data_IF_391429833846
#
_entry.id   IF_391429833846
#
_cell.length_a   1.000
_cell.length_b   1.000
_cell.length_c   1.000
_cell.angle_alpha   90.00
_cell.angle_beta   90.00
_cell.angle_gamma   90.00
#
_symmetry.space_group_name_H-M   'P 1'
#
loop_
_entity.id
_entity.type
_entity.pdbx_description
1 polymer ?
#
# COMPACT_ATOMS: atom_id res chain seq x y z
N UNK A 1 11.79 34.63 -19.15
CA UNK A 1 12.67 34.16 -17.83
C UNK A 1 12.32 34.25 -16.58
N UNK A 2 10.47 34.16 -15.89
CA UNK A 2 10.35 34.04 -15.15
C UNK A 2 9.70 32.73 -13.80
N UNK A 3 9.75 31.23 -14.68
CA UNK A 3 8.66 30.56 -14.10
C UNK A 3 9.75 29.21 -13.41
N UNK A 4 11.05 29.35 -13.41
CA UNK A 4 11.95 28.58 -12.75
C UNK A 4 11.77 28.94 -10.99
N UNK A 5 11.28 30.22 -10.51
CA UNK A 5 11.26 30.17 -9.27
C UNK A 5 10.42 29.84 -8.25
N UNK A 6 9.39 29.13 -8.65
CA UNK A 6 8.12 28.85 -7.85
C UNK A 6 8.35 27.47 -6.84
N UNK A 7 9.55 26.30 -7.34
CA UNK A 7 9.50 25.01 -6.71
C UNK A 7 10.99 25.17 -5.84
N UNK A 8 11.36 25.79 -5.56
CA UNK A 8 12.68 26.08 -4.85
C UNK A 8 12.14 26.22 -3.38
N UNK A 9 11.52 25.16 -2.62
CA UNK A 9 11.77 24.61 -1.24
C UNK A 9 12.88 24.94 -0.75
N UNK A 10 13.07 25.93 0.59
CA UNK A 10 13.79 26.40 1.42
C UNK A 10 14.82 24.93 1.78
N UNK A 11 15.15 23.58 1.43
CA UNK A 11 15.50 22.69 1.93
C UNK A 11 16.80 21.89 0.84
N UNK A 12 16.69 22.64 -0.23
CA UNK A 12 18.08 21.95 -1.10
C UNK A 12 18.98 22.76 -1.90
N UNK A 13 19.94 23.37 -0.28
CA UNK A 13 21.36 23.79 -0.83
C UNK A 13 22.19 22.49 -1.67
N UNK A 14 21.61 22.09 -2.10
CA UNK A 14 22.36 20.65 -2.76
C UNK A 14 23.54 21.19 -4.11
N UNK A 15 23.91 20.48 -4.06
CA UNK A 15 24.92 20.45 -5.50
C UNK A 15 24.30 20.21 -6.71
N UNK A 16 24.62 21.16 -7.82
CA UNK A 16 23.44 21.12 -9.09
C UNK A 16 24.57 20.19 -10.12
N UNK A 17 23.99 19.15 -10.87
CA UNK A 17 25.19 18.14 -11.93
C UNK A 17 24.24 18.75 -13.15
N UNK A 18 24.87 18.41 -14.21
CA UNK A 18 24.31 18.81 -15.51
C UNK A 18 23.57 16.98 -15.55
N UNK A 19 22.49 17.34 -17.09
CA UNK A 19 22.14 15.44 -17.10
C UNK A 19 21.52 16.32 -18.01
N UNK A 20 20.65 15.47 -19.34
CA UNK A 20 20.60 15.12 -20.35
C UNK A 20 19.12 14.66 -20.41
N UNK A 21 17.94 15.18 -21.31
CA UNK A 21 16.68 14.28 -20.82
C UNK A 21 16.57 13.11 -21.27
N UNK A 22 16.17 11.77 -21.20
CA UNK A 22 16.30 10.57 -21.82
C UNK A 22 15.55 10.55 -22.85
N UNK A 23 14.29 11.59 -23.16
CA UNK A 23 13.35 11.16 -24.61
C UNK A 23 14.33 12.08 -25.67
N UNK A 24 14.92 13.66 -25.35
CA UNK A 24 15.13 14.42 -25.96
C UNK A 24 16.66 14.81 -26.60
N UNK A 25 17.15 14.16 -25.16
CA UNK A 25 18.34 14.46 -25.11
C UNK A 25 19.20 15.89 -24.66
N UNK A 26 17.68 17.00 -24.62
CA UNK A 26 17.63 18.45 -23.84
C UNK A 26 18.39 18.41 -22.49
N UNK A 27 19.73 19.20 -22.38
CA UNK A 27 20.53 19.97 -21.39
C UNK A 27 19.66 20.48 -20.28
N UNK A 28 19.93 19.24 -18.95
CA UNK A 28 19.27 19.60 -18.00
C UNK A 28 20.10 20.38 -16.93
N UNK A 29 19.61 21.04 -15.87
CA UNK A 29 20.13 21.38 -14.44
C UNK A 29 19.52 20.39 -13.15
N UNK A 30 20.00 19.59 -12.71
CA UNK A 30 19.25 18.85 -11.79
C UNK A 30 20.01 18.68 -10.57
N UNK A 31 19.37 18.35 -9.36
CA UNK A 31 20.11 18.08 -7.86
C UNK A 31 21.41 16.89 -8.17
N UNK A 32 22.31 16.84 -7.09
CA UNK A 32 22.94 16.20 -7.37
C UNK A 32 22.30 14.77 -7.05
N UNK A 33 21.62 14.43 -6.47
CA UNK A 33 21.07 13.20 -5.68
C UNK A 33 20.31 12.89 -6.88
N UNK A 34 19.45 13.67 -7.22
CA UNK A 34 18.60 13.33 -8.31
C UNK A 34 18.90 11.88 -9.84
N UNK A 35 18.07 11.23 -9.59
CA UNK A 35 18.90 10.47 -11.10
C UNK A 35 19.03 11.01 -12.20
N UNK A 36 20.18 10.91 -13.00
CA UNK A 36 20.36 11.40 -14.71
C UNK A 36 19.57 10.18 -15.34
N UNK A 37 19.85 9.11 -15.02
CA UNK A 37 18.82 8.21 -15.89
C UNK A 37 17.13 7.90 -16.40
N UNK A 38 16.61 9.07 -15.40
CA UNK A 38 15.08 8.85 -15.22
C UNK A 38 14.89 10.64 -15.70
N UNK A 39 15.52 11.29 -15.64
CA UNK A 39 15.20 13.04 -15.79
C UNK A 39 14.55 13.27 -17.46
N UNK A 40 13.22 14.02 -17.07
CA UNK A 40 12.95 14.99 -18.57
C UNK A 40 12.55 15.74 -17.92
N UNK A 41 13.21 16.59 -19.34
CA UNK A 41 12.61 18.21 -19.31
C UNK A 41 11.22 18.54 -19.29
N UNK A 42 10.21 19.47 -19.16
CA UNK A 42 9.26 19.44 -18.38
C UNK A 42 8.30 18.97 -19.73
N UNK A 43 8.41 18.95 -21.04
CA UNK A 43 7.87 18.62 -22.02
C UNK A 43 7.35 17.42 -22.16
N UNK A 44 9.11 16.68 -22.08
CA UNK A 44 8.75 14.92 -22.25
C UNK A 44 8.10 14.53 -20.91
N UNK A 45 8.19 15.24 -19.69
CA UNK A 45 7.71 15.04 -18.63
C UNK A 45 6.53 14.93 -18.72
N UNK A 46 5.65 15.90 -19.30
CA UNK A 46 4.29 15.96 -19.85
C UNK A 46 3.71 14.96 -20.88
N UNK A 47 4.60 14.71 -22.06
CA UNK A 47 4.17 13.29 -22.63
C UNK A 47 4.04 12.02 -21.90
N UNK A 48 4.75 11.82 -21.43
CA UNK A 48 5.28 10.73 -20.37
C UNK A 48 4.00 10.42 -19.30
N UNK A 49 3.88 11.63 -18.82
CA UNK A 49 2.53 11.30 -17.93
C UNK A 49 1.49 11.16 -18.88
N UNK A 50 1.27 11.60 -19.86
CA UNK A 50 0.03 11.37 -20.72
C UNK A 50 -0.34 10.24 -21.56
N UNK A 51 0.71 9.67 -21.49
CA UNK A 51 1.04 8.63 -22.82
C UNK A 51 0.37 7.24 -21.80
N UNK A 52 1.32 7.73 -20.37
CA UNK A 52 0.62 6.50 -19.21
C UNK A 52 -0.80 6.61 -18.76
N UNK A 53 -1.32 7.64 -18.38
CA UNK A 53 -2.54 7.98 -18.32
C UNK A 53 -3.57 7.09 -19.62
N UNK A 54 -3.13 7.31 -21.20
CA UNK A 54 -3.62 6.77 -21.95
C UNK A 54 -3.23 5.34 -21.48
N UNK A 55 -2.02 4.51 -21.55
CA UNK A 55 -1.70 3.09 -21.14
C UNK A 55 -2.86 2.47 -20.85
N UNK A 56 -2.83 3.28 -18.92
CA UNK A 56 -3.94 3.19 -18.03
C UNK A 56 -5.31 2.84 -18.88
N UNK A 57 -5.99 3.97 -19.33
CA UNK A 57 -7.11 3.79 -19.69
C UNK A 57 -7.26 2.60 -20.79
N UNK A 58 -6.33 2.34 -21.56
CA UNK A 58 -6.62 0.94 -22.45
C UNK A 58 -6.26 -0.30 -22.03
N UNK A 59 -5.49 -0.35 -20.85
CA UNK A 59 -5.73 -1.42 -19.75
C UNK A 59 -6.72 -1.49 -19.10
N UNK A 60 -7.05 -0.74 -18.78
CA UNK A 60 -8.80 -0.52 -18.07
C UNK A 60 -9.78 -1.49 -19.08
N UNK A 61 -9.59 -0.70 -20.46
CA UNK A 61 -10.74 -1.08 -21.65
C UNK A 61 -10.17 -2.73 -22.14
N UNK A 62 -9.31 -2.98 -21.83
CA UNK A 62 -9.33 -4.60 -22.27
C UNK A 62 -8.87 -5.42 -21.03
N UNK A 63 -9.37 -4.95 -19.84
CA UNK A 63 -9.57 -5.74 -18.87
C UNK A 63 -8.62 -6.52 -18.13
N UNK A 64 -7.70 -5.51 -18.27
CA UNK A 64 -5.96 -6.00 -18.08
C UNK A 64 -5.97 -5.18 -16.38
N UNK A 65 -6.27 -5.41 -15.23
CA UNK A 65 -5.91 -4.82 -14.01
C UNK A 65 -5.42 -5.03 -13.24
N UNK A 66 -3.90 -5.99 -13.85
CA UNK A 66 -2.22 -6.16 -13.68
C UNK A 66 -1.92 -4.63 -13.45
N UNK A 67 -1.40 -4.34 -12.16
CA UNK A 67 -0.16 -3.32 -11.38
C UNK A 67 0.77 -3.77 -10.82
N UNK A 68 1.84 -3.25 -11.01
CA UNK A 68 2.98 -3.80 -10.58
C UNK A 68 2.98 -5.27 -10.50
N UNK A 69 4.61 -5.74 -10.71
CA UNK A 69 5.23 -6.80 -10.24
C UNK A 69 3.64 -7.81 -10.73
N UNK A 70 3.02 -8.03 -11.25
CA UNK A 70 2.06 -9.02 -11.78
C UNK A 70 1.14 -9.26 -11.28
N UNK A 71 0.90 -8.64 -10.16
CA UNK A 71 -0.79 -8.63 -8.87
C UNK A 71 -1.66 -7.56 -9.81
N UNK A 72 -2.54 -8.85 -9.77
CA UNK A 72 -4.20 -8.21 -10.75
C UNK A 72 -5.08 -8.53 -9.41
N UNK A 73 -6.01 -6.96 -9.99
CA UNK A 73 -6.82 -6.29 -8.93
C UNK A 73 -7.91 -6.84 -9.79
N UNK A 74 -9.38 -6.79 -8.71
CA UNK A 74 -10.67 -6.72 -8.94
C UNK A 74 -11.12 -4.95 -10.14
N UNK A 75 -11.57 -5.35 -11.06
CA UNK A 75 -11.97 -3.78 -11.43
C UNK A 75 -12.24 -2.34 -10.44
N UNK A 76 -13.17 -2.09 -9.08
CA UNK A 76 -13.34 -1.32 -8.34
C UNK A 76 -12.70 -1.32 -7.96
N UNK A 77 -11.20 -2.42 -7.48
CA UNK A 77 -10.03 -2.25 -6.61
C UNK A 77 -9.06 -1.15 -7.33
N UNK A 78 -9.01 -1.07 -8.53
CA UNK A 78 -8.10 -1.00 -9.96
C UNK A 78 -8.31 0.59 -9.94
N UNK A 79 -9.81 0.97 -10.47
CA UNK A 79 -10.22 2.10 -10.03
C UNK A 79 -10.27 2.86 -8.91
N UNK A 80 -10.11 2.62 -8.01
CA UNK A 80 -10.32 2.83 -6.57
C UNK A 80 -8.55 3.12 -6.35
N UNK A 81 -7.77 3.03 -6.73
CA UNK A 81 -6.02 2.61 -6.54
C UNK A 81 -5.87 3.69 -7.54
N UNK A 82 -6.35 4.18 -8.69
CA UNK A 82 -5.92 4.42 -9.92
C UNK A 82 -6.69 6.45 -9.61
N UNK A 83 -8.11 6.18 -8.94
CA UNK A 83 -8.34 7.47 -8.85
C UNK A 83 -8.50 8.47 -7.47
N UNK A 84 -8.18 7.80 -5.95
CA UNK A 84 -7.38 7.97 -5.35
C UNK A 84 -6.46 8.71 -5.30
N UNK A 85 -5.88 8.74 -6.46
CA UNK A 85 -4.18 9.81 -5.97
C UNK A 85 -3.16 8.72 -5.76
N UNK A 86 -3.56 6.89 -5.30
CA UNK A 86 -2.39 6.42 -5.33
C UNK A 86 -1.02 6.71 -5.54
N UNK A 87 -0.16 6.96 -4.98
CA UNK A 87 1.09 7.01 -5.68
C UNK A 87 2.09 5.99 -5.50
N UNK A 88 1.57 5.24 -6.25
CA UNK A 88 2.57 3.70 -6.17
C UNK A 88 2.48 2.85 -4.97
N UNK A 89 1.69 1.64 -5.46
CA UNK A 89 1.54 0.39 -4.36
C UNK A 89 3.10 0.55 -3.96
N UNK A 90 3.88 0.85 -2.99
CA UNK A 90 5.09 0.63 -2.48
C UNK A 90 5.24 -0.74 -2.61
N UNK A 91 5.93 -1.56 -2.67
CA UNK A 91 6.43 -3.14 -2.60
C UNK A 91 6.38 -3.62 -1.08
N UNK A 92 5.60 -4.54 -1.46
CA UNK A 92 5.29 -5.06 0.02
C UNK A 92 6.33 -6.27 0.33
N UNK A 93 7.31 -6.40 -0.53
CA UNK A 93 8.91 -6.95 0.20
C UNK A 93 9.54 -6.42 1.29
N UNK A 94 8.95 -4.88 1.47
CA UNK A 94 9.82 -4.56 2.71
C UNK A 94 8.45 -4.44 3.31
N UNK A 95 7.30 -4.67 3.50
CA UNK A 95 6.52 -4.90 4.82
C UNK A 95 7.43 -4.78 6.40
N UNK A 96 7.45 -3.61 7.01
CA UNK A 96 7.83 -3.42 8.16
C UNK A 96 6.87 -3.85 8.93
N UNK A 97 6.74 -5.39 9.38
CA UNK A 97 5.97 -6.04 10.38
C UNK A 97 5.80 -5.42 11.90
N UNK A 98 5.73 -5.35 12.49
CA UNK A 98 4.90 -4.74 13.97
C UNK A 98 5.48 -5.86 14.83
N UNK A 99 6.43 -5.67 16.20
CA UNK A 99 6.95 -6.72 16.88
C UNK A 99 5.36 -7.37 17.26
N UNK A 100 4.13 -6.61 17.51
CA UNK A 100 2.89 -7.28 18.40
C UNK A 100 1.89 -7.91 17.13
N UNK A 101 2.22 -7.42 15.89
CA UNK A 101 1.56 -8.42 14.58
C UNK A 101 2.16 -9.73 14.50
N UNK A 102 3.68 -9.41 14.66
CA UNK A 102 4.28 -10.70 14.50
C UNK A 102 4.28 -12.11 15.36
N UNK A 103 3.90 -11.03 16.67
CA UNK A 103 3.56 -11.80 17.81
C UNK A 103 2.19 -12.54 18.23
N UNK A 104 1.82 -11.74 17.50
CA UNK A 104 -0.01 -12.45 17.26
C UNK A 104 0.03 -13.25 16.21
N UNK A 105 0.67 -13.44 14.87
CA UNK A 105 0.86 -14.67 14.29
C UNK A 105 1.49 -15.36 14.50
N UNK A 106 2.04 -15.40 15.46
CA UNK A 106 2.74 -16.66 16.24
C UNK A 106 1.80 -17.80 17.16
N UNK A 107 0.88 -16.93 17.92
CA UNK A 107 -0.15 -17.45 18.09
C UNK A 107 -1.52 -17.70 17.60
N UNK A 108 -1.31 -17.28 16.80
CA UNK A 108 -2.53 -18.00 15.23
C UNK A 108 -2.01 -19.10 15.03
N UNK A 109 -0.50 -19.09 14.50
CA UNK A 109 0.43 -20.75 14.33
C UNK A 109 0.60 -21.77 14.98
N UNK A 110 0.41 -21.52 16.67
CA UNK A 110 0.46 -22.31 17.33
C UNK A 110 -1.17 -22.59 17.65
N UNK A 111 -2.48 -22.12 17.46
CA UNK A 111 -3.56 -22.43 17.60
C UNK A 111 -4.27 -23.26 16.05
N UNK A 112 -3.77 -22.76 14.98
CA UNK A 112 -4.69 -23.76 13.94
C UNK A 112 -3.38 -24.01 12.81
N UNK A 113 -3.92 -24.85 11.98
CA UNK A 113 -2.84 -25.26 11.39
C UNK A 113 -2.77 -24.76 10.17
N UNK A 114 -3.44 -23.62 9.26
CA UNK A 114 -3.27 -23.43 7.75
C UNK A 114 -2.99 -21.89 8.12
N UNK A 115 -2.03 -20.73 8.63
CA UNK A 115 -1.80 -19.58 8.92
C UNK A 115 -0.98 -19.05 7.61
N UNK A 116 -1.32 -18.55 7.07
CA UNK A 116 -0.50 -17.93 6.22
C UNK A 116 -0.25 -16.12 6.46
N UNK A 117 0.64 -15.03 5.79
CA UNK A 117 0.36 -13.84 6.02
C UNK A 117 1.44 -13.62 4.73
N UNK A 118 0.61 -11.99 5.28
CA UNK A 118 0.94 -11.10 4.06
C UNK A 118 0.81 -11.77 2.38
N UNK A 119 0.33 -12.76 2.42
CA UNK A 119 -0.78 -13.18 0.55
C UNK A 119 -1.70 -12.33 0.17
N UNK A 120 -0.99 -11.91 -0.94
CA UNK A 120 -2.71 -10.95 -1.96
C UNK A 120 -3.01 -11.76 -3.21
N UNK A 121 -4.12 -12.57 -1.72
CA UNK A 121 -5.11 -13.66 -2.07
C UNK A 121 -6.35 -12.94 -2.50
N UNK A 122 -6.58 -11.49 -2.17
CA UNK A 122 -8.18 -11.33 -2.26
C UNK A 122 -8.21 -10.26 -3.52
N UNK A 123 -8.08 -10.81 -4.70
CA UNK A 123 -8.33 -9.88 -5.42
C UNK A 123 -7.32 -8.64 -6.11
N UNK A 124 -5.77 -9.43 -5.28
CA UNK A 124 -4.48 -8.27 -5.22
C UNK A 124 -4.68 -7.60 -3.85
N UNK A 125 -5.66 -7.75 -3.09
CA UNK A 125 -5.20 -7.39 -1.89
C UNK A 125 -4.69 -8.47 -0.99
N UNK A 126 -3.76 -7.94 0.36
CA UNK A 126 -3.09 -9.12 1.02
C UNK A 126 -3.84 -8.73 2.12
N UNK A 127 -3.73 -10.01 3.12
CA UNK A 127 -4.02 -9.59 4.72
C UNK A 127 -2.72 -10.14 5.47
N UNK A 128 -2.83 -9.47 6.98
CA UNK A 128 -1.43 -9.07 7.82
C UNK A 128 -1.40 -10.50 8.02
N UNK A 129 -2.35 -11.09 8.45
CA UNK A 129 -2.65 -12.72 8.38
C UNK A 129 -4.36 -13.49 7.94
N UNK A 130 -3.86 -14.85 7.56
CA UNK A 130 -4.96 -15.28 6.54
C UNK A 130 -5.03 -16.77 7.86
N UNK A 131 -5.89 -17.43 7.90
CA UNK A 131 -6.16 -18.34 8.87
C UNK A 131 -7.43 -19.08 7.95
N UNK A 132 -6.82 -20.29 6.87
CA UNK A 132 -7.24 -20.77 6.06
C UNK A 132 -8.34 -21.65 6.36
N UNK A 133 -8.13 -22.69 7.53
CA UNK A 133 -9.35 -23.00 8.56
C UNK A 133 -10.33 -22.88 8.18
N UNK A 134 -10.78 -21.72 8.45
CA UNK A 134 -12.18 -20.70 9.42
C UNK A 134 -12.01 -19.32 8.17
N UNK A 135 -11.29 -19.46 7.12
CA UNK A 135 -11.39 -18.37 6.31
C UNK A 135 -11.63 -16.72 6.91
N UNK A 136 -10.57 -16.47 7.80
CA UNK A 136 -10.67 -15.47 8.29
C UNK A 136 -9.16 -14.46 7.44
N UNK A 137 -9.16 -13.26 7.96
CA UNK A 137 -8.10 -12.32 7.41
C UNK A 137 -8.08 -11.51 7.98
N UNK A 138 -6.74 -11.27 9.26
CA UNK A 138 -6.86 -10.30 9.80
C UNK A 138 -6.05 -9.09 9.13
N UNK A 139 -6.69 -7.97 10.10
CA UNK A 139 -5.71 -7.50 9.60
C UNK A 139 -5.19 -6.75 10.76
N UNK A 140 -3.97 -5.94 10.65
CA UNK A 140 -3.54 -5.58 12.18
C UNK A 140 -3.11 -3.46 11.89
N UNK A 141 -4.07 -2.94 11.91
CA UNK A 141 -4.35 -1.71 11.55
C UNK A 141 -3.15 -0.82 12.41
N UNK A 142 -2.05 -0.53 12.34
CA UNK A 142 -1.28 0.37 13.17
C UNK A 142 -1.85 1.60 13.08
N UNK A 143 -0.95 2.80 13.60
CA UNK A 143 -0.99 3.99 13.89
C UNK A 143 -1.31 4.54 12.59
N UNK A 144 -0.29 4.47 11.44
CA UNK A 144 -1.04 5.17 9.94
C UNK A 144 -2.25 5.14 9.57
N UNK A 145 -3.53 3.78 10.01
CA UNK A 145 -4.87 4.06 9.70
C UNK A 145 -5.12 5.16 10.38
N UNK A 146 -4.88 5.82 11.56
CA UNK A 146 -5.59 6.78 12.27
C UNK A 146 -5.20 8.22 12.76
N UNK A 147 -4.12 8.00 12.59
CA UNK A 147 -3.43 9.12 13.01
C UNK A 147 -2.17 9.79 11.78
N UNK A 148 -2.32 10.73 11.55
CA UNK A 148 -1.35 12.00 10.49
C UNK A 148 0.25 10.97 10.75
N UNK A 149 1.00 10.59 10.52
CA UNK A 149 2.47 9.96 10.82
C UNK A 149 3.58 11.52 10.34
N UNK A 150 2.99 11.80 9.12
CA UNK A 150 3.81 12.86 8.28
C UNK A 150 3.32 13.29 7.22
N UNK A 151 3.48 14.84 7.42
CA UNK A 151 3.24 15.67 6.10
C UNK A 151 2.02 15.19 5.22
N UNK A 152 3.15 13.94 4.46
CA UNK A 152 2.32 13.45 3.25
C UNK A 152 1.31 12.57 3.23
N UNK A 153 0.99 12.17 4.51
CA UNK A 153 0.27 11.08 4.97
C UNK A 153 -0.93 11.30 4.70
N UNK A 154 -1.94 10.52 4.27
CA UNK A 154 -3.33 10.98 4.37
C UNK A 154 -4.37 9.88 5.07
N UNK A 155 -4.10 10.05 6.26
CA UNK A 155 -5.20 9.36 7.27
C UNK A 155 -6.45 9.08 6.24
N UNK A 156 -7.29 9.85 5.58
CA UNK A 156 -8.84 9.58 4.90
C UNK A 156 -8.07 8.85 3.77
N UNK A 157 -7.54 8.86 3.15
CA UNK A 157 -6.98 7.80 1.77
C UNK A 157 -6.86 6.62 2.44
N UNK A 158 -5.86 6.35 3.21
CA UNK A 158 -5.80 5.06 3.72
C UNK A 158 -6.72 4.47 4.66
N UNK A 159 -7.50 5.04 5.28
CA UNK A 159 -8.84 4.64 5.81
C UNK A 159 -10.32 4.13 4.34
N UNK A 160 -10.06 4.96 3.59
CA UNK A 160 -10.56 4.31 2.10
C UNK A 160 -10.15 3.10 1.70
N UNK A 161 -8.81 2.83 1.37
CA UNK A 161 -8.44 1.61 0.72
C UNK A 161 -8.45 0.82 1.70
N UNK A 162 -8.61 0.90 3.29
CA UNK A 162 -8.85 -0.19 3.95
C UNK A 162 -10.66 -0.52 4.19
N UNK A 163 -10.92 0.03 3.73
CA UNK A 163 -12.64 0.04 3.24
C UNK A 163 -13.04 -0.97 2.27
N UNK A 164 -12.20 -0.61 1.08
CA UNK A 164 -12.14 -1.17 0.31
C UNK A 164 -11.30 -2.50 0.11
N UNK A 165 -10.32 -2.42 0.89
CA UNK A 165 -9.80 -4.07 1.18
C UNK A 165 -10.81 -4.88 1.96
N UNK A 166 -11.22 -4.64 2.68
CA UNK A 166 -12.30 -5.37 3.60
C UNK A 166 -13.28 -5.43 2.45
N UNK A 167 -14.05 -4.82 1.62
CA UNK A 167 -14.60 -5.79 0.89
C UNK A 167 -14.80 -6.60 -0.38
N UNK A 168 -13.19 -5.94 -0.35
CA UNK A 168 -12.45 -7.75 -1.08
C UNK A 168 -12.91 -8.62 -1.09
N UNK A 169 -11.79 -8.86 0.89
CA UNK A 169 -11.99 -9.89 1.09
C UNK A 169 -13.09 -10.24 1.51
N UNK A 170 -14.40 -9.58 2.07
CA UNK A 170 -15.99 -10.51 1.88
C UNK A 170 -16.42 -11.33 0.49
N UNK A 171 -16.31 -10.25 -0.34
CA UNK A 171 -16.59 -10.66 -1.66
C UNK A 171 -15.44 -11.81 -1.78
N UNK A 172 -14.18 -12.56 -1.80
CA UNK A 172 -13.43 -14.12 -1.72
C UNK A 172 -14.25 -14.98 -1.00
N UNK A 173 -15.44 -14.65 0.13
CA UNK A 173 -15.88 -15.13 0.98
C UNK A 173 -14.64 -15.76 2.07
N UNK A 174 -14.43 -14.25 2.53
CA UNK A 174 -13.86 -14.76 3.70
C UNK A 174 -14.06 -13.50 4.70
N UNK A 175 -14.03 -13.83 6.11
CA UNK A 175 -13.99 -13.14 7.40
C UNK A 175 -13.07 -12.05 7.59
N UNK A 176 -13.43 -10.22 7.11
CA UNK A 176 -11.91 -9.63 7.70
C UNK A 176 -12.45 -9.71 9.20
N UNK A 177 -11.37 -9.12 10.21
CA UNK A 177 -11.01 -9.46 11.28
C UNK A 177 -10.12 -8.03 11.58
N UNK A 178 -10.58 -6.67 11.86
CA UNK A 178 -9.48 -5.66 12.13
C UNK A 178 -9.11 -5.46 13.53
N UNK A 179 -7.63 -5.52 13.78
CA UNK A 179 -7.17 -5.10 15.22
C UNK A 179 -6.38 -3.55 15.22
N UNK A 180 -6.87 -3.00 15.93
CA UNK A 180 -6.67 -1.68 16.53
C UNK A 180 -5.13 -1.99 17.21
N UNK A 181 -4.03 -1.44 16.93
CA UNK A 181 -2.84 -1.43 17.50
C UNK A 181 -2.41 -0.12 17.23
N UNK A 182 -2.33 0.85 18.60
CA UNK A 182 -1.97 2.22 18.43
C UNK A 182 -0.95 2.38 19.66
N UNK A 183 -0.55 0.97 20.24
CA UNK A 183 0.68 1.21 21.17
C UNK A 183 2.21 1.33 21.05
N UNK A 184 3.15 0.67 21.74
CA UNK A 184 4.18 0.14 21.81
C UNK A 184 4.41 -1.52 21.96
N UNK A 185 5.24 -1.75 21.50
CA UNK A 185 5.40 -3.55 21.30
C UNK A 185 5.41 -4.01 22.96
N UNK A 186 3.71 -4.83 23.19
CA UNK A 186 3.37 -5.33 24.36
C UNK A 186 2.62 -6.65 24.20
N UNK A 187 3.53 -7.61 24.95
CA UNK A 187 2.89 -9.01 24.61
C UNK A 187 1.75 -9.26 25.54
N UNK A 188 0.93 -8.40 26.14
CA UNK A 188 0.06 -8.80 27.07
C UNK A 188 -0.66 -7.77 26.66
N UNK A 189 -1.05 -6.85 26.13
CA UNK A 189 -2.09 -6.54 24.25
C UNK A 189 -1.93 -7.53 23.72
N UNK A 190 -1.22 -8.17 23.07
CA UNK A 190 -1.06 -8.86 22.38
C UNK A 190 -1.72 -10.08 22.46
N UNK A 191 -1.44 -10.84 23.49
CA UNK A 191 -2.30 -12.27 24.00
C UNK A 191 -3.75 -11.48 24.69
N UNK A 192 -4.14 -10.69 24.72
CA UNK A 192 -5.26 -9.65 25.33
C UNK A 192 -6.10 -9.82 23.64
N UNK A 193 -5.44 -9.18 22.58
CA UNK A 193 -6.35 -9.30 21.38
C UNK A 193 -6.50 -10.61 21.20
N UNK A 194 -5.68 -11.46 21.42
CA UNK A 194 -5.79 -12.92 20.65
C UNK A 194 -6.99 -13.52 21.50
N UNK A 195 -7.04 -13.68 22.97
CA UNK A 195 -8.25 -14.00 23.90
C UNK A 195 -9.42 -13.46 23.05
N UNK A 196 -9.39 -12.32 22.97
CA UNK A 196 -10.97 -11.25 22.65
C UNK A 196 -10.79 -12.05 21.18
N UNK A 197 -10.04 -12.61 20.40
CA UNK A 197 -10.18 -12.99 18.80
C UNK A 197 -10.54 -14.64 18.78
N UNK A 198 -10.15 -15.03 19.73
CA UNK A 198 -10.75 -16.51 20.30
C UNK A 198 -11.93 -17.03 21.02
N UNK A 199 -12.27 -15.53 21.41
CA UNK A 199 -14.05 -15.34 22.37
C UNK A 199 -14.74 -14.97 20.88
N UNK A 200 -14.43 -14.18 20.30
CA UNK A 200 -15.16 -13.46 19.19
C UNK A 200 -15.15 -14.98 18.41
N UNK A 201 -14.14 -15.90 17.91
CA UNK A 201 -14.17 -16.82 17.31
C UNK A 201 -16.01 -17.77 17.48
N UNK A 202 -15.94 -18.28 18.97
CA UNK A 202 -16.51 -19.22 19.43
C UNK A 202 -18.07 -18.41 19.97
N UNK A 203 -18.12 -16.93 19.85
CA UNK A 203 -19.28 -16.75 19.86
C UNK A 203 -20.42 -16.63 18.62
N UNK A 204 -19.73 -16.69 17.44
CA UNK A 204 -20.24 -16.57 16.19
C UNK A 204 -20.14 -18.27 16.03
N UNK A 205 -19.86 -19.18 16.48
CA UNK A 205 -19.78 -20.64 16.24
C UNK A 205 -19.14 -20.65 15.08
N UNK A 206 -17.68 -20.20 15.08
CA UNK A 206 -17.03 -20.61 14.15
C UNK A 206 -15.66 -21.65 14.60
N UNK A 207 -15.69 -22.13 15.64
CA UNK A 207 -14.57 -22.91 16.11
C UNK A 207 -15.81 -23.16 17.56
#
# INVERSE_FOLDING_TARGET
>A
MDLIKSYASKCCTGQKKIAYCVDCGKKLIIYKRASSKTCRCDNCRKNHIRQRRLQYRLNFLNNDYEIHFGRKYSKESWLALHNGGCKGIQHQGDLRRSKNEIEFCKLCEEYFDNVKHNESIFNGWDADIIIEDIKFAVLWNGPWHYKQITKSHSVKQTQNRDKIKVKEIEKCGWTPYIIKDMGKANKDFVKEKFDEFLKYLKENTII
#
